data_IF_107273952858
#
_entry.id   IF_107273952858
#
_cell.length_a   1.000
_cell.length_b   1.000
_cell.length_c   1.000
_cell.angle_alpha   90.00
_cell.angle_beta   90.00
_cell.angle_gamma   90.00
#
_symmetry.space_group_name_H-M   'P 1'
#
loop_
_entity.id
_entity.type
_entity.pdbx_description
1 polymer ?
#
# COMPACT_ATOMS: atom_id res chain seq x y z
N UNK A 1 24.44 -3.00 7.58
CA UNK A 1 25.47 -3.45 7.86
C UNK A 1 25.93 -3.86 9.10
N UNK A 2 26.05 -5.15 9.34
CA UNK A 2 27.16 -4.73 10.69
C UNK A 2 28.08 -4.14 10.61
N UNK A 3 29.11 -3.75 12.02
CA UNK A 3 29.82 -2.91 12.23
C UNK A 3 31.12 -3.83 12.82
N UNK A 4 32.50 -4.03 12.35
CA UNK A 4 33.74 -4.73 12.42
C UNK A 4 34.52 -3.30 13.56
N UNK A 5 34.52 -3.31 14.64
CA UNK A 5 34.93 -2.70 15.67
C UNK A 5 35.66 -3.30 16.90
N UNK A 6 36.70 -2.62 17.58
CA UNK A 6 37.54 -3.38 18.47
C UNK A 6 37.58 -2.06 19.36
N UNK A 7 37.25 -2.38 21.09
CA UNK A 7 37.62 -0.93 21.89
C UNK A 7 38.52 -0.52 21.83
N UNK A 8 39.00 0.58 21.72
CA UNK A 8 40.46 1.08 21.95
C UNK A 8 40.25 2.37 23.19
N UNK A 9 41.25 2.31 24.51
CA UNK A 9 40.90 3.25 25.43
C UNK A 9 42.56 3.45 25.55
N UNK A 10 42.37 4.42 26.31
CA UNK A 10 44.21 5.35 26.65
C UNK A 10 44.82 4.01 27.66
N UNK A 11 44.27 3.58 28.59
CA UNK A 11 44.25 2.09 29.92
C UNK A 11 43.98 0.49 28.71
N UNK A 12 43.27 0.59 27.60
CA UNK A 12 42.62 -0.94 27.18
C UNK A 12 43.21 -0.65 25.94
N UNK A 13 44.44 -1.16 25.56
CA UNK A 13 44.83 -0.95 24.37
C UNK A 13 44.77 -2.06 23.29
N UNK A 14 43.91 -3.45 24.38
CA UNK A 14 43.55 -4.39 23.33
C UNK A 14 42.07 -5.11 24.15
N UNK A 15 41.30 -3.49 23.70
CA UNK A 15 39.73 -4.24 24.18
C UNK A 15 38.97 -4.99 23.24
N UNK A 16 37.64 -5.56 24.19
CA UNK A 16 36.68 -6.31 22.87
C UNK A 16 36.34 -6.12 22.08
N UNK A 17 35.39 -6.69 21.14
CA UNK A 17 34.64 -6.51 19.89
C UNK A 17 33.53 -5.79 20.61
N UNK A 18 33.11 -4.19 19.66
CA UNK A 18 32.79 -3.55 20.50
C UNK A 18 31.80 -2.70 19.30
N UNK A 19 31.58 -3.32 17.98
CA UNK A 19 31.15 -3.20 16.80
C UNK A 19 29.48 -3.76 16.75
N UNK A 20 28.76 -2.77 16.64
CA UNK A 20 27.55 -2.75 16.92
C UNK A 20 26.76 -3.38 15.60
N UNK A 21 25.10 -3.56 15.77
CA UNK A 21 23.97 -4.12 14.52
C UNK A 21 23.52 -2.89 13.76
N UNK A 22 23.61 -3.24 12.61
CA UNK A 22 22.95 -2.36 11.60
C UNK A 22 21.67 -2.33 11.77
N UNK A 23 20.71 -1.31 11.52
CA UNK A 23 19.79 -1.14 11.61
C UNK A 23 18.71 -1.74 10.67
N UNK A 24 17.60 -2.07 10.08
CA UNK A 24 16.37 -2.97 9.64
C UNK A 24 15.93 -1.96 8.78
N UNK A 25 15.61 -2.33 7.46
CA UNK A 25 15.37 -1.41 6.52
C UNK A 25 13.80 -1.12 6.72
N UNK A 26 13.31 0.03 6.39
CA UNK A 26 11.67 0.49 6.82
C UNK A 26 10.92 -0.72 5.35
N UNK A 27 9.43 -0.84 6.08
CA UNK A 27 8.42 -1.44 4.96
C UNK A 27 8.15 -1.00 4.40
N UNK A 28 6.91 -1.54 3.26
CA UNK A 28 6.46 -0.51 2.27
C UNK A 28 5.10 -1.12 2.94
N UNK A 29 4.55 -0.24 3.05
CA UNK A 29 2.90 -0.35 3.57
C UNK A 29 1.72 0.38 3.07
N UNK A 30 0.49 -0.07 2.53
CA UNK A 30 -0.30 0.32 1.80
C UNK A 30 -1.67 1.20 2.96
N UNK A 31 -1.76 2.48 2.91
CA UNK A 31 -2.84 2.20 3.96
C UNK A 31 -4.13 3.12 3.82
N UNK A 32 -4.69 2.82 4.43
CA UNK A 32 -6.21 3.80 4.54
C UNK A 32 -6.49 5.34 4.64
N UNK A 33 -6.80 5.70 3.56
CA UNK A 33 -6.93 7.23 3.22
C UNK A 33 -8.78 7.80 3.51
N UNK A 34 -9.35 7.86 4.21
CA UNK A 34 -10.76 8.35 4.09
C UNK A 34 -10.92 9.51 3.04
N UNK A 35 -9.63 10.51 3.23
CA UNK A 35 -9.74 11.76 2.00
C UNK A 35 -9.63 11.63 0.58
N UNK A 36 -9.55 10.16 0.48
CA UNK A 36 -9.00 9.96 -0.90
C UNK A 36 -10.11 9.18 -1.45
N UNK A 37 -10.53 10.16 -3.00
CA UNK A 37 -11.44 8.74 -4.13
C UNK A 37 -10.91 7.96 -4.68
N UNK A 38 -9.53 7.95 -5.54
CA UNK A 38 -9.04 7.67 -6.38
C UNK A 38 -7.46 7.23 -6.40
N UNK A 39 -7.00 6.38 -7.14
CA UNK A 39 -5.58 6.30 -7.31
C UNK A 39 -4.73 7.31 -8.12
N UNK A 40 -5.59 8.34 -8.40
CA UNK A 40 -4.62 9.26 -9.21
C UNK A 40 -3.74 10.09 -8.76
N UNK A 41 -3.61 10.26 -7.49
CA UNK A 41 -1.77 10.44 -6.99
C UNK A 41 -0.79 9.81 -6.81
N UNK A 42 -1.36 8.39 -7.27
CA UNK A 42 -0.03 7.40 -7.84
C UNK A 42 0.17 7.16 -9.08
N UNK A 43 -0.21 7.99 -9.99
CA UNK A 43 0.07 8.13 -11.35
C UNK A 43 1.42 8.76 -11.73
N UNK A 44 1.90 8.08 -12.56
CA UNK A 44 3.17 8.59 -12.93
C UNK A 44 4.30 8.07 -11.88
N UNK A 45 4.17 7.60 -10.63
CA UNK A 45 4.70 6.93 -9.57
C UNK A 45 5.16 5.41 -9.84
N UNK A 46 6.03 4.79 -10.10
CA UNK A 46 6.12 3.60 -10.75
C UNK A 46 6.80 2.59 -9.92
N UNK A 47 7.43 3.29 -8.80
CA UNK A 47 8.46 2.76 -7.83
C UNK A 47 8.71 3.44 -6.23
N UNK A 48 8.49 2.68 -5.35
CA UNK A 48 8.13 2.96 -4.28
C UNK A 48 9.23 2.53 -3.01
N UNK A 49 9.80 2.86 -2.35
CA UNK A 49 10.92 2.21 -1.97
C UNK A 49 10.91 3.35 -0.44
N UNK A 50 10.99 2.06 0.73
CA UNK A 50 11.40 2.86 1.79
C UNK A 50 12.82 2.96 2.12
N UNK A 51 12.94 3.52 3.55
CA UNK A 51 14.20 4.18 3.68
C UNK A 51 15.22 2.77 4.07
N UNK A 52 16.13 2.37 3.87
CA UNK A 52 17.42 1.66 3.92
C UNK A 52 17.93 2.36 5.42
N UNK A 53 18.10 1.15 6.39
CA UNK A 53 18.70 0.98 8.27
C UNK A 53 20.06 1.59 7.66
N UNK A 54 20.65 2.13 8.72
CA UNK A 54 22.11 2.87 8.31
C UNK A 54 23.05 1.61 9.43
N UNK A 55 24.47 1.57 8.71
CA UNK A 55 25.17 0.64 9.64
C UNK A 55 25.49 0.43 11.01
N UNK A 56 25.59 -0.32 11.34
CA UNK A 56 26.01 -0.07 12.88
C UNK A 56 27.32 0.31 12.75
N UNK A 57 27.79 0.63 14.11
CA UNK A 57 29.09 1.84 14.47
C UNK A 57 29.74 1.17 15.84
N UNK A 58 31.15 1.61 15.50
CA UNK A 58 31.78 1.09 17.40
C UNK A 58 30.87 1.67 18.63
N UNK A 59 31.50 0.99 19.59
CA UNK A 59 30.96 0.95 20.84
C UNK A 59 29.54 1.09 21.32
N UNK A 60 29.59 -0.31 20.60
CA UNK A 60 28.12 -1.26 20.54
C UNK A 60 26.76 -0.01 19.64
N UNK A 61 26.75 0.70 19.16
CA UNK A 61 25.97 1.67 18.69
C UNK A 61 25.06 0.94 17.48
N UNK A 62 24.18 0.63 17.53
CA UNK A 62 23.31 -0.02 16.66
C UNK A 62 22.64 1.08 15.69
N UNK A 63 23.00 0.66 14.71
CA UNK A 63 22.15 1.53 13.11
C UNK A 63 20.84 1.92 13.51
N UNK A 64 20.38 2.90 13.12
CA UNK A 64 18.88 3.30 13.07
C UNK A 64 18.19 2.93 11.84
N UNK A 65 17.15 2.42 12.12
CA UNK A 65 16.25 1.37 11.35
C UNK A 65 15.81 2.20 10.27
N UNK A 66 15.48 2.08 9.18
CA UNK A 66 14.88 2.69 7.83
C UNK A 66 13.39 2.80 8.31
N UNK A 67 13.05 3.79 7.70
CA UNK A 67 11.55 4.63 7.93
C UNK A 67 10.66 3.86 6.98
N UNK A 68 9.32 3.24 7.28
CA UNK A 68 8.47 2.90 6.97
C UNK A 68 8.04 3.70 6.15
N UNK A 69 7.42 3.51 4.63
CA UNK A 69 7.01 3.83 3.75
C UNK A 69 5.62 3.69 3.48
N UNK A 70 4.67 4.61 3.96
CA UNK A 70 3.53 4.09 3.95
C UNK A 70 3.13 5.14 2.43
N UNK A 71 1.85 3.78 1.51
CA UNK A 71 0.88 4.32 0.44
C UNK A 71 -0.40 4.44 0.70
N UNK A 72 -0.56 5.89 0.68
CA UNK A 72 -2.05 5.83 0.86
C UNK A 72 -2.80 5.71 -0.10
N UNK A 73 -4.31 5.20 0.35
CA UNK A 73 -5.16 4.57 -0.81
C UNK A 73 -6.78 4.80 -0.14
N UNK A 74 -7.66 4.89 -1.12
CA UNK A 74 -8.59 5.05 -0.62
C UNK A 74 -9.36 3.81 -0.27
N UNK A 75 -10.40 3.40 0.44
CA UNK A 75 -11.36 2.12 0.56
C UNK A 75 -11.75 1.62 -0.21
N UNK A 76 -11.73 0.35 -0.30
CA UNK A 76 -12.29 -0.35 -0.96
C UNK A 76 -11.03 -0.77 -2.51
N UNK A 77 -10.27 -0.54 -2.06
CA UNK A 77 -8.54 -0.78 -2.66
C UNK A 77 -8.47 -2.20 -2.40
N UNK A 78 -8.17 -2.80 -3.90
CA UNK A 78 -7.84 -4.64 -3.67
C UNK A 78 -6.46 -4.56 -4.16
N UNK A 79 -5.59 -5.31 -3.58
CA UNK A 79 -3.79 -5.60 -3.84
C UNK A 79 -3.86 -6.69 -4.29
N UNK A 80 -3.25 -7.03 -5.72
CA UNK A 80 -2.91 -7.92 -5.92
C UNK A 80 -1.14 -8.01 -6.52
N UNK A 81 -0.43 -9.55 -6.45
CA UNK A 81 0.42 -9.71 -6.55
C UNK A 81 0.77 -9.78 -8.34
N UNK A 82 1.41 -8.79 -9.02
CA UNK A 82 1.13 -8.49 -10.60
C UNK A 82 1.26 -9.77 -11.25
N UNK A 83 2.63 -10.62 -10.96
CA UNK A 83 3.22 -11.62 -11.39
C UNK A 83 2.16 -13.20 -11.17
N UNK A 84 1.66 -12.74 -9.99
CA UNK A 84 0.43 -14.36 -10.21
C UNK A 84 -0.76 -13.97 -9.86
N UNK A 85 -1.43 -12.98 -10.24
CA UNK A 85 -2.15 -12.37 -10.02
C UNK A 85 -3.26 -12.75 -8.96
N UNK A 86 -2.05 -13.12 -7.73
CA UNK A 86 -2.97 -13.60 -6.22
C UNK A 86 -3.25 -12.47 -5.43
N UNK A 87 -4.39 -12.60 -4.43
CA UNK A 87 -4.72 -11.58 -3.91
C UNK A 87 -4.29 -11.27 -3.03
N UNK A 88 -3.52 -10.06 -2.37
CA UNK A 88 -2.80 -9.93 -1.36
C UNK A 88 -3.66 -9.23 -0.12
N UNK A 89 -4.53 -8.23 -0.34
CA UNK A 89 -5.65 -8.34 0.34
C UNK A 89 -6.53 -6.77 0.10
N UNK A 90 -7.37 -6.15 0.59
CA UNK A 90 -8.31 -5.58 -0.04
C UNK A 90 -7.95 -4.39 1.76
N UNK A 91 -8.22 -3.54 1.42
CA UNK A 91 -7.63 -1.80 2.35
C UNK A 91 -9.39 -1.22 2.57
N UNK A 92 -10.13 -1.72 3.74
CA UNK A 92 -11.27 -1.70 4.28
C UNK A 92 -11.05 -0.94 5.78
N UNK A 93 -12.20 -0.58 6.23
CA UNK A 93 -12.11 0.08 7.57
C UNK A 93 -11.77 -1.10 9.28
N UNK A 94 -11.56 -2.06 8.55
CA UNK A 94 -11.34 -3.40 9.08
C UNK A 94 -10.03 -3.96 9.25
N UNK A 95 -9.74 -3.38 7.89
CA UNK A 95 -8.10 -3.62 7.45
C UNK A 95 -7.55 -2.32 6.44
N UNK A 96 -7.06 -1.65 8.08
CA UNK A 96 -6.39 -0.12 7.59
C UNK A 96 -5.09 0.10 6.95
N UNK A 97 -4.52 -1.26 7.43
CA UNK A 97 -2.78 -1.34 6.76
C UNK A 97 -2.73 -2.59 6.37
N UNK A 98 -1.82 -2.91 5.36
CA UNK A 98 -1.57 -4.00 4.88
C UNK A 98 0.24 -4.04 4.35
N UNK A 99 1.14 -4.75 4.77
CA UNK A 99 2.17 -4.56 4.02
C UNK A 99 2.47 -5.36 3.10
N UNK A 100 3.15 -4.70 2.29
CA UNK A 100 3.36 -5.60 0.67
C UNK A 100 4.49 -5.75 0.77
N UNK A 101 5.64 -4.99 1.17
CA UNK A 101 7.22 -5.71 1.17
C UNK A 101 8.08 -5.31 2.75
N UNK A 102 8.59 -6.29 2.98
CA UNK A 102 9.18 -5.93 3.90
C UNK A 102 11.11 -5.86 4.15
N UNK A 103 11.22 -4.57 4.68
CA UNK A 103 12.48 -4.55 4.71
C UNK A 103 13.88 -5.63 5.22
N UNK A 104 14.69 -5.43 4.55
CA UNK A 104 16.11 -6.53 4.84
C UNK A 104 16.23 -6.20 6.64
N UNK A 105 16.72 -7.37 7.30
CA UNK A 105 17.07 -7.06 8.80
C UNK A 105 18.58 -6.54 8.79
N UNK A 106 19.15 -5.92 9.38
CA UNK A 106 20.07 -5.48 9.58
C UNK A 106 21.50 -6.14 10.12
N UNK A 107 22.42 -6.24 9.11
CA UNK A 107 23.85 -7.30 9.87
C UNK A 107 24.01 -7.20 11.22
N UNK A 108 24.82 -8.18 11.89
CA UNK A 108 25.48 -8.30 13.15
C UNK A 108 26.87 -7.94 13.15
N UNK A 109 27.13 -6.86 14.38
CA UNK A 109 28.53 -6.54 14.33
C UNK A 109 29.22 -7.60 14.74
N UNK A 110 30.52 -7.34 14.92
CA UNK A 110 31.34 -8.57 15.73
C UNK A 110 31.16 -8.58 17.00
N UNK A 111 30.75 -7.56 17.85
CA UNK A 111 30.34 -7.68 18.96
C UNK A 111 29.33 -8.94 19.56
N UNK A 112 28.91 -9.60 18.72
CA UNK A 112 27.68 -10.61 18.26
C UNK A 112 28.31 -11.93 18.79
N UNK A 113 29.70 -11.97 17.89
CA UNK A 113 30.28 -13.07 17.49
C UNK A 113 31.34 -13.65 18.39
N UNK A 114 31.29 -12.33 20.01
CA UNK A 114 32.38 -13.19 20.95
C UNK A 114 31.94 -14.15 22.00
N UNK A 115 32.63 -15.10 21.90
CA UNK A 115 32.02 -16.49 22.71
C UNK A 115 34.02 -16.61 23.52
N UNK A 116 33.34 -17.30 24.46
CA UNK A 116 34.58 -18.06 25.37
C UNK A 116 36.25 -18.70 24.58
N UNK A 117 35.56 -19.20 23.09
CA UNK A 117 36.68 -20.06 22.41
C UNK A 117 37.28 -18.41 21.36
N UNK A 118 36.49 -17.23 21.30
CA UNK A 118 36.78 -16.58 20.46
C UNK A 118 36.40 -15.50 21.20
N UNK A 119 37.40 -14.83 21.48
CA UNK A 119 37.43 -13.52 22.01
C UNK A 119 37.60 -12.35 21.91
N UNK A 120 38.03 -12.31 20.13
CA UNK A 120 38.32 -10.99 19.42
C UNK A 120 37.48 -11.41 17.94
N UNK A 121 36.54 -11.58 18.03
CA UNK A 121 35.74 -12.10 16.13
C UNK A 121 36.08 -11.01 15.15
N UNK A 122 36.66 -10.81 14.32
CA UNK A 122 36.60 -10.34 13.38
C UNK A 122 35.33 -10.69 12.19
N UNK A 123 34.55 -11.55 12.77
CA UNK A 123 33.18 -11.76 11.67
C UNK A 123 32.04 -10.67 12.00
N UNK A 124 31.57 -10.58 10.72
CA UNK A 124 30.19 -9.69 10.79
C UNK A 124 29.55 -10.30 9.85
N UNK A 125 28.37 -9.82 9.59
CA UNK A 125 27.25 -9.76 8.51
C UNK A 125 26.48 -8.37 8.08
N UNK A 126 26.31 -9.08 6.57
CA UNK A 126 25.69 -8.17 5.91
C UNK A 126 24.53 -7.93 5.94
N UNK A 127 23.54 -6.89 5.82
CA UNK A 127 22.25 -6.77 5.79
C UNK A 127 21.66 -7.45 5.02
N UNK A 128 20.37 -8.47 5.36
CA UNK A 128 19.57 -9.36 4.51
C UNK A 128 18.81 -8.19 3.40
N UNK A 129 18.76 -9.51 2.26
CA UNK A 129 17.54 -8.64 1.46
C UNK A 129 16.42 -8.12 1.74
N UNK A 130 16.26 -7.14 1.35
CA UNK A 130 15.25 -6.79 1.01
C UNK A 130 13.29 -7.32 0.43
N UNK A 131 12.22 -7.24 0.46
CA UNK A 131 11.33 -7.73 -0.84
C UNK A 131 11.32 -6.82 -1.42
N UNK A 132 11.05 -7.36 -2.76
CA UNK A 132 10.72 -6.88 -3.71
C UNK A 132 9.59 -6.95 -4.58
N UNK A 133 8.55 -6.35 -4.88
CA UNK A 133 7.32 -7.02 -5.50
C UNK A 133 6.29 -6.04 -6.63
N UNK A 134 6.23 -6.32 -7.76
CA UNK A 134 4.86 -5.73 -8.44
C UNK A 134 4.16 -5.91 -7.93
N UNK A 135 3.28 -5.04 -7.63
CA UNK A 135 1.62 -5.19 -7.50
C UNK A 135 0.12 -4.05 -8.30
N UNK A 136 -0.42 -4.66 -8.66
CA UNK A 136 -1.89 -4.25 -9.12
C UNK A 136 -2.48 -3.35 -7.99
N UNK A 137 -2.67 -2.32 -8.12
CA UNK A 137 -3.51 -1.82 -7.48
C UNK A 137 -4.85 -1.51 -7.81
N UNK A 138 -6.00 -2.18 -7.69
CA UNK A 138 -7.51 -2.06 -8.26
C UNK A 138 -8.48 -1.49 -7.16
N UNK A 139 -8.91 0.04 -7.73
CA UNK A 139 -9.98 0.23 -6.75
C UNK A 139 -11.25 -0.24 -7.64
N UNK A 140 -11.84 -0.39 -6.50
CA UNK A 140 -13.43 -1.39 -6.50
C UNK A 140 -14.70 0.36 -6.29
N UNK A 141 -14.77 0.90 -6.83
CA UNK A 141 -15.55 2.19 -6.68
C UNK A 141 -16.83 1.42 -6.31
N UNK A 142 -17.13 1.71 -4.89
CA UNK A 142 -18.66 0.92 -4.58
C UNK A 142 -19.62 2.06 -4.36
N UNK A 143 -20.47 2.41 -5.40
CA UNK A 143 -21.53 3.91 -5.39
C UNK A 143 -22.62 3.00 -3.87
N UNK A 144 -22.77 4.18 -3.37
CA UNK A 144 -23.85 4.09 -2.03
C UNK A 144 -25.55 3.94 -2.64
N UNK A 145 -25.49 4.70 -3.93
CA UNK A 145 -26.91 4.86 -4.77
C UNK A 145 -26.71 4.34 -5.91
N UNK A 146 -26.72 3.51 -6.71
CA UNK A 146 -27.46 3.50 -8.35
C UNK A 146 -28.53 3.63 -8.46
N UNK A 147 -28.57 4.65 -9.81
CA UNK A 147 -29.67 5.40 -10.33
C UNK A 147 -29.64 4.25 -11.49
N UNK A 148 -31.12 3.92 -11.76
CA UNK A 148 -31.59 2.90 -12.77
C UNK A 148 -32.58 3.56 -13.79
N UNK A 149 -32.87 3.64 -15.24
CA UNK A 149 -33.83 4.28 -15.64
C UNK A 149 -33.02 4.41 -17.20
N UNK A 150 -34.79 4.33 -18.16
CA UNK A 150 -34.94 4.20 -19.66
C UNK A 150 -33.39 5.52 -19.95
N UNK A 151 -33.11 5.33 -21.03
CA UNK A 151 -32.49 6.23 -21.77
C UNK A 151 -33.38 7.34 -22.26
N UNK A 152 -32.72 8.97 -21.89
CA UNK A 152 -33.16 9.96 -21.97
C UNK A 152 -34.05 10.22 -20.15
N UNK A 153 -34.16 9.67 -19.55
CA UNK A 153 -34.80 9.77 -18.36
C UNK A 153 -34.69 11.07 -17.42
N UNK A 154 -33.27 11.52 -17.78
CA UNK A 154 -33.05 12.81 -16.77
C UNK A 154 -31.97 12.51 -16.22
N UNK A 155 -31.45 11.17 -16.01
CA UNK A 155 -30.85 10.44 -14.80
C UNK A 155 -29.36 11.22 -14.83
N UNK A 156 -28.52 11.52 -15.45
CA UNK A 156 -27.40 12.43 -15.49
C UNK A 156 -27.95 13.76 -15.09
N UNK A 157 -28.64 14.31 -15.66
CA UNK A 157 -29.05 15.54 -14.89
C UNK A 157 -29.40 15.66 -13.69
N UNK A 158 -29.57 14.42 -13.01
CA UNK A 158 -30.24 14.88 -11.59
C UNK A 158 -28.93 14.55 -10.53
N UNK A 159 -28.48 13.89 -11.33
CA UNK A 159 -26.74 13.51 -10.77
C UNK A 159 -26.33 15.13 -10.43
N UNK A 160 -26.06 15.60 -12.00
CA UNK A 160 -24.98 17.14 -11.58
C UNK A 160 -25.69 18.05 -10.98
N UNK A 161 -27.41 17.61 -10.85
CA UNK A 161 -28.27 18.69 -10.08
C UNK A 161 -27.74 18.73 -8.68
N UNK A 162 -27.48 17.41 -8.13
CA UNK A 162 -27.71 17.13 -6.88
C UNK A 162 -26.10 17.10 -6.30
N UNK A 163 -25.60 16.51 -6.70
CA UNK A 163 -23.76 16.62 -6.72
C UNK A 163 -22.89 17.75 -7.41
N UNK A 164 -22.43 18.33 -5.97
CA UNK A 164 -21.55 19.52 -5.58
C UNK A 164 -20.09 19.52 -7.15
N UNK A 165 -19.82 18.15 -7.30
CA UNK A 165 -18.45 17.77 -8.02
C UNK A 165 -19.21 17.66 -9.35
N UNK A 166 -18.26 17.92 -10.45
CA UNK A 166 -18.31 17.54 -11.68
C UNK A 166 -18.48 15.96 -12.12
N UNK A 167 -18.99 15.52 -12.25
CA UNK A 167 -19.02 14.10 -12.31
C UNK A 167 -17.68 13.09 -12.64
N UNK A 168 -17.33 12.51 -12.20
CA UNK A 168 -16.11 11.60 -12.23
C UNK A 168 -16.21 10.37 -13.07
N UNK A 169 -15.58 10.11 -14.30
CA UNK A 169 -15.98 8.77 -14.75
C UNK A 169 -15.40 7.77 -13.80
N UNK A 170 -16.08 6.62 -13.49
CA UNK A 170 -15.66 5.51 -13.24
C UNK A 170 -15.57 4.31 -13.90
N UNK A 171 -13.96 3.43 -14.07
CA UNK A 171 -14.09 2.49 -14.93
C UNK A 171 -14.51 1.03 -13.92
N UNK A 172 -15.79 0.53 -13.75
CA UNK A 172 -15.92 -0.78 -13.34
C UNK A 172 -15.36 -1.63 -14.33
N UNK A 173 -14.92 -2.64 -14.12
CA UNK A 173 -14.66 -4.36 -14.77
C UNK A 173 -16.10 -4.94 -15.31
N UNK A 174 -16.80 -4.94 -14.56
CA UNK A 174 -18.05 -5.16 -14.98
C UNK A 174 -19.19 -4.34 -16.27
N UNK A 175 -18.97 -3.58 -16.31
CA UNK A 175 -19.18 -2.67 -17.21
C UNK A 175 -18.75 -1.76 -18.40
N UNK A 176 -19.62 -2.55 -19.80
CA UNK A 176 -18.94 -1.69 -21.26
C UNK A 176 -19.00 -0.11 -21.46
N UNK A 177 -19.77 -0.04 -20.30
CA UNK A 177 -19.78 1.91 -20.76
C UNK A 177 -19.64 2.63 -19.03
N UNK A 178 -18.58 3.29 -19.19
CA UNK A 178 -18.04 3.92 -18.05
C UNK A 178 -19.02 5.01 -17.15
N UNK A 179 -19.62 4.38 -15.73
CA UNK A 179 -20.25 4.92 -15.26
C UNK A 179 -20.20 6.17 -14.78
N UNK A 180 -21.41 7.56 -14.38
CA UNK A 180 -21.04 8.22 -14.52
C UNK A 180 -21.19 8.30 -12.93
N UNK A 181 -20.31 9.25 -11.94
CA UNK A 181 -20.43 9.08 -10.69
C UNK A 181 -20.53 10.17 -10.20
N UNK A 182 -21.37 10.50 -8.99
CA UNK A 182 -21.43 11.84 -8.30
C UNK A 182 -21.71 11.57 -7.03
N UNK A 183 -20.84 12.94 -6.62
CA UNK A 183 -20.80 12.37 -4.82
C UNK A 183 -21.56 14.08 -4.34
N UNK A 184 -22.61 13.23 -3.45
CA UNK A 184 -23.33 14.13 -3.05
C UNK A 184 -22.63 14.32 -0.95
N UNK A 185 -22.17 15.59 -0.56
CA UNK A 185 -22.04 15.86 0.24
C UNK A 185 -22.27 16.78 1.46
N UNK A 186 -22.91 16.41 2.52
CA UNK A 186 -23.62 17.06 3.07
C UNK A 186 -22.62 16.96 4.59
N UNK A 187 -23.08 17.93 5.53
CA UNK A 187 -22.03 17.95 6.98
C UNK A 187 -21.78 16.66 7.46
N UNK A 188 -22.62 15.72 7.60
CA UNK A 188 -22.18 14.68 7.95
C UNK A 188 -21.86 13.19 7.04
N UNK A 189 -22.13 13.23 5.96
CA UNK A 189 -21.94 11.91 5.29
C UNK A 189 -21.77 12.77 3.47
N UNK A 190 -20.72 11.69 2.76
CA UNK A 190 -20.46 11.52 1.56
C UNK A 190 -21.34 10.02 1.19
N UNK A 191 -22.29 10.83 0.32
CA UNK A 191 -23.20 9.37 -0.86
C UNK A 191 -22.26 9.60 -1.99
N UNK A 192 -22.02 8.15 -2.56
CA UNK A 192 -21.42 8.21 -3.99
C UNK A 192 -22.91 7.93 -4.40
N UNK A 193 -23.17 8.07 -5.85
CA UNK A 193 -24.31 8.05 -6.75
C UNK A 193 -23.55 8.05 -8.34
N UNK A 194 -24.11 6.30 -8.89
CA UNK A 194 -23.20 5.87 -9.68
C UNK A 194 -24.86 6.26 -10.75
N UNK A 195 -24.45 6.38 -12.05
CA UNK A 195 -25.16 6.55 -12.95
C UNK A 195 -24.77 5.11 -13.87
N UNK A 196 -25.54 4.25 -14.30
CA UNK A 196 -25.58 2.93 -14.41
C UNK A 196 -25.97 2.23 -15.48
N UNK A 197 -25.43 3.21 -16.88
CA UNK A 197 -25.91 3.05 -18.29
C UNK A 197 -26.27 2.15 -18.79
N UNK A 198 -27.49 1.59 -19.72
CA UNK A 198 -27.39 0.14 -20.43
C UNK A 198 -27.87 -0.40 -19.43
N UNK A 199 -27.76 -1.08 -18.34
CA UNK A 199 -28.20 -2.77 -17.68
C UNK A 199 -30.17 -2.82 -18.15
N UNK A 200 -30.46 -1.44 -18.15
CA UNK A 200 -32.04 -2.03 -19.39
C UNK A 200 -32.40 -2.36 -20.67
N UNK A 201 -31.04 -1.75 -20.96
CA UNK A 201 -31.44 -1.98 -22.86
C UNK A 201 -30.84 -3.13 -23.18
N UNK A 202 -29.91 -4.03 -22.34
CA UNK A 202 -29.57 -5.48 -22.35
C UNK A 202 -30.26 -6.88 -21.62
N UNK A 203 -31.18 -5.97 -20.33
CA UNK A 203 -32.12 -7.07 -19.86
C UNK A 203 -33.25 -7.66 -20.73
N UNK A 204 -34.02 -7.07 -21.86
CA UNK A 204 -35.07 -7.66 -22.83
C UNK A 204 -34.27 -8.30 -24.05
N UNK A 205 -32.73 -8.47 -24.07
CA UNK A 205 -32.22 -9.28 -25.01
C UNK A 205 -31.73 -10.60 -24.52
N UNK A 206 -31.84 -10.79 -23.11
CA UNK A 206 -31.30 -12.36 -22.45
C UNK A 206 -29.81 -12.30 -22.51
N UNK A 207 -29.17 -11.14 -22.46
CA UNK A 207 -27.39 -10.96 -21.97
C UNK A 207 -27.66 -11.06 -20.60
N UNK A 208 -27.43 -11.72 -19.79
CA UNK A 208 -27.25 -12.10 -18.35
C UNK A 208 -26.28 -11.01 -17.85
N UNK A 209 -26.47 -9.88 -17.70
CA UNK A 209 -25.43 -8.90 -17.39
C UNK A 209 -26.61 -8.11 -16.21
N UNK A 210 -27.42 -8.38 -15.55
CA UNK A 210 -28.51 -7.98 -14.96
C UNK A 210 -28.23 -9.07 -13.50
N UNK A 211 -27.78 -9.75 -13.87
CA UNK A 211 -27.81 -10.82 -12.65
C UNK A 211 -26.13 -10.88 -11.83
N UNK A 212 -25.29 -10.76 -12.72
CA UNK A 212 -24.19 -10.39 -12.20
C UNK A 212 -23.79 -9.17 -11.32
N UNK A 213 -24.53 -8.14 -12.02
CA UNK A 213 -24.73 -6.98 -10.90
C UNK A 213 -25.33 -6.58 -9.78
N UNK A 214 -26.60 -7.25 -9.88
CA UNK A 214 -26.96 -7.59 -8.50
C UNK A 214 -26.15 -8.59 -6.65
N UNK A 215 -24.88 -9.23 -7.55
CA UNK A 215 -24.27 -10.09 -6.48
C UNK A 215 -23.83 -9.22 -6.00
N UNK A 216 -23.03 -8.03 -6.23
CA UNK A 216 -22.30 -7.23 -5.49
C UNK A 216 -23.13 -5.41 -5.04
#
# INVERSE_FOLDING_TARGET
NGCLSFRREKYIPRGGPDGGDGGNGGDVIVTLDNNLNSLNHLKGKKVFAAKAGKSGAGKNMKGESGENLSIPVPNGTIIHALETGELIGEISPESVEIVIAKGGKGGLGNARFKSSTNQSPRKITNGGDSDNREILLELRLIADVGLLGLPNAGKSTLISNITNSKSKIGNYAFTTLDPELGVMENERKKITIADLPGIIEGASQGLGLGTKFLKH
#
